data_IF_315878544551
#
_entry.id   IF_315878544551
#
_cell.length_a   1.000
_cell.length_b   1.000
_cell.length_c   1.000
_cell.angle_alpha   90.00
_cell.angle_beta   90.00
_cell.angle_gamma   90.00
#
_symmetry.space_group_name_H-M   'P 1'
#
loop_
_entity.id
_entity.type
_entity.pdbx_description
1 polymer ?
#
# COMPACT_ATOMS: atom_id res chain seq x y z
N UNK A 1 -10.03 -19.33 13.45
CA UNK A 1 -10.69 -18.77 14.84
C UNK A 1 -11.70 -18.69 14.09
N UNK A 2 -12.92 -19.20 14.23
CA UNK A 2 -14.43 -18.99 13.64
C UNK A 2 -15.08 -17.67 13.98
N UNK A 3 -14.35 -16.93 15.14
CA UNK A 3 -14.99 -15.90 16.08
C UNK A 3 -14.85 -14.48 15.95
N UNK A 4 -13.76 -14.58 14.90
CA UNK A 4 -13.69 -12.99 14.41
C UNK A 4 -12.53 -12.42 15.67
N UNK A 5 -11.80 -11.13 15.04
CA UNK A 5 -11.19 -10.25 16.17
C UNK A 5 -12.26 -9.68 17.13
N UNK A 6 -12.02 -9.49 18.01
CA UNK A 6 -12.88 -8.71 19.30
C UNK A 6 -12.59 -7.25 18.62
N UNK A 7 -13.90 -6.51 18.48
CA UNK A 7 -13.55 -5.15 18.08
C UNK A 7 -13.37 -4.92 16.72
N UNK A 8 -13.28 -5.71 16.22
CA UNK A 8 -12.85 -5.50 14.38
C UNK A 8 -13.89 -6.36 13.49
N UNK A 9 -14.28 -8.27 13.65
CA UNK A 9 -15.79 -8.31 12.83
C UNK A 9 -16.04 -9.14 13.64
N UNK A 10 -17.60 -9.22 13.32
CA UNK A 10 -18.34 -10.91 13.79
C UNK A 10 -18.89 -11.36 12.56
N UNK A 11 -18.88 -12.77 12.74
CA UNK A 11 -19.40 -13.62 11.86
C UNK A 11 -20.64 -14.01 11.41
N UNK A 12 -21.85 -13.23 10.51
CA UNK A 12 -22.84 -13.29 10.17
C UNK A 12 -23.58 -14.98 11.28
N UNK A 13 -24.28 -14.63 11.69
CA UNK A 13 -25.22 -15.94 11.81
C UNK A 13 -25.95 -16.71 10.55
N UNK A 14 -26.61 -15.92 9.28
CA UNK A 14 -26.86 -16.52 8.42
C UNK A 14 -26.14 -16.28 7.15
N UNK A 15 -25.86 -17.72 5.86
CA UNK A 15 -24.60 -17.26 5.23
C UNK A 15 -25.64 -16.37 3.85
N UNK A 16 -24.84 -15.62 3.70
CA UNK A 16 -25.34 -14.62 2.85
C UNK A 16 -26.02 -15.15 1.53
N UNK A 17 -25.94 -16.30 0.72
CA UNK A 17 -26.32 -17.10 0.18
C UNK A 17 -27.79 -17.36 0.27
N UNK A 18 -28.40 -17.18 1.71
CA UNK A 18 -29.70 -17.21 2.50
C UNK A 18 -30.19 -15.85 2.97
N UNK A 19 -29.63 -14.60 3.16
CA UNK A 19 -29.99 -13.55 2.90
C UNK A 19 -30.77 -12.92 2.01
N UNK A 20 -31.81 -11.74 2.50
CA UNK A 20 -32.28 -11.06 1.64
C UNK A 20 -31.31 -10.15 0.33
N UNK A 21 -31.92 -10.38 -0.78
CA UNK A 21 -31.40 -9.83 -1.72
C UNK A 21 -31.55 -8.23 -1.45
N UNK A 22 -30.11 -7.59 -1.70
CA UNK A 22 -30.22 -5.90 -1.42
C UNK A 22 -29.85 -5.65 0.23
N UNK A 23 -29.87 -6.62 0.90
CA UNK A 23 -29.01 -6.49 2.10
C UNK A 23 -28.12 -6.45 2.45
N UNK A 24 -26.81 -6.16 3.29
CA UNK A 24 -25.68 -5.85 3.73
C UNK A 24 -25.21 -7.47 4.39
N UNK A 25 -26.53 -8.27 4.35
CA UNK A 25 -26.16 -9.50 4.89
C UNK A 25 -25.71 -10.87 3.66
N UNK A 26 -26.70 -10.14 2.82
CA UNK A 26 -26.21 -10.97 1.40
C UNK A 26 -25.28 -10.38 0.68
N UNK A 27 -23.74 -9.55 1.60
CA UNK A 27 -23.13 -8.83 0.42
C UNK A 27 -21.83 -9.51 1.47
N UNK A 28 -21.48 -10.12 2.53
CA UNK A 28 -20.74 -10.00 3.24
C UNK A 28 -20.53 -11.36 4.33
N UNK A 29 -19.82 -12.22 4.46
CA UNK A 29 -19.49 -13.25 5.30
C UNK A 29 -19.44 -12.54 6.95
N UNK A 30 -19.19 -11.24 7.07
CA UNK A 30 -18.66 -10.97 8.56
C UNK A 30 -19.37 -9.32 8.55
N UNK A 31 -19.88 -8.94 9.64
CA UNK A 31 -20.08 -7.53 9.94
C UNK A 31 -19.20 -7.18 10.39
N UNK A 32 -18.49 -5.65 10.00
CA UNK A 32 -17.73 -5.18 10.80
C UNK A 32 -18.02 -3.55 11.15
N UNK A 33 -19.56 -3.43 11.76
CA UNK A 33 -19.90 -2.69 12.91
C UNK A 33 -18.84 -2.30 14.05
N UNK A 34 -18.42 -3.05 14.85
CA UNK A 34 -17.73 -3.25 16.06
C UNK A 34 -16.06 -2.50 15.72
N UNK A 35 -15.85 -2.91 14.46
CA UNK A 35 -14.74 -1.95 13.37
C UNK A 35 -14.98 0.03 14.15
N UNK A 36 -16.03 0.10 13.62
CA UNK A 36 -16.35 1.91 14.00
C UNK A 36 -16.50 1.97 15.34
N UNK A 37 -16.77 1.35 16.53
CA UNK A 37 -16.99 1.90 18.00
C UNK A 37 -15.10 1.74 17.89
N UNK A 38 -14.81 0.18 17.42
CA UNK A 38 -12.80 0.70 17.89
C UNK A 38 -12.22 1.54 17.50
N UNK A 39 -12.61 1.78 16.06
CA UNK A 39 -12.29 3.45 15.10
C UNK A 39 -12.18 4.37 16.18
N UNK A 40 -13.11 4.35 16.58
CA UNK A 40 -14.07 5.94 17.41
C UNK A 40 -13.27 5.75 18.63
N UNK A 41 -12.89 4.79 19.50
CA UNK A 41 -12.42 4.95 20.60
C UNK A 41 -10.64 4.99 20.66
N UNK A 42 -9.77 5.13 19.77
CA UNK A 42 -8.87 4.74 19.48
C UNK A 42 -8.08 6.10 18.42
N UNK A 43 -8.61 6.71 17.77
CA UNK A 43 -8.36 7.73 16.92
C UNK A 43 -8.98 8.76 17.36
N UNK A 44 -8.35 9.86 17.24
CA UNK A 44 -8.82 11.27 17.81
C UNK A 44 -8.58 11.81 16.70
N UNK A 45 -9.94 11.97 15.93
CA UNK A 45 -10.35 12.31 14.39
C UNK A 45 -10.11 13.72 13.98
N UNK A 46 -10.06 15.03 15.51
CA UNK A 46 -9.73 15.78 15.13
C UNK A 46 -8.04 15.88 14.63
N UNK A 47 -7.61 15.07 15.45
CA UNK A 47 -5.89 15.40 15.45
C UNK A 47 -5.83 14.41 13.86
N UNK A 48 -6.47 13.57 13.54
CA UNK A 48 -6.16 13.22 12.18
C UNK A 48 -6.61 14.04 10.56
N UNK A 49 -7.23 15.18 11.11
CA UNK A 49 -8.34 15.91 9.98
C UNK A 49 -7.24 17.17 10.08
N UNK A 50 -6.87 17.69 11.32
CA UNK A 50 -6.23 18.88 11.07
C UNK A 50 -4.84 19.46 11.88
N UNK A 51 -4.27 17.81 11.89
CA UNK A 51 -3.35 17.36 12.31
C UNK A 51 -2.13 17.59 11.19
N UNK A 52 -0.78 17.83 11.66
CA UNK A 52 0.52 18.34 10.62
C UNK A 52 0.76 16.76 9.70
N UNK A 53 0.02 15.89 10.04
CA UNK A 53 0.08 14.51 9.52
C UNK A 53 -1.06 14.77 8.14
N UNK A 54 -0.56 14.49 6.67
CA UNK A 54 -1.33 14.10 5.93
C UNK A 54 -1.50 12.65 5.96
N UNK A 55 -3.28 12.08 5.92
CA UNK A 55 -3.25 10.55 5.62
C UNK A 55 -4.31 10.83 3.82
N UNK A 56 -4.19 9.49 3.15
CA UNK A 56 -4.65 9.29 1.85
C UNK A 56 -5.03 7.95 2.62
N UNK A 57 -6.10 7.62 2.31
CA UNK A 57 -6.71 6.22 2.28
C UNK A 57 -7.59 5.95 0.79
N UNK A 58 -7.42 4.78 -0.04
CA UNK A 58 -7.71 4.22 -1.34
C UNK A 58 -8.92 3.10 -1.11
N UNK A 59 -10.42 3.82 -1.98
CA UNK A 59 -11.31 2.71 -1.93
C UNK A 59 -11.75 2.46 -3.38
N UNK A 60 -12.43 1.50 -3.98
CA UNK A 60 -12.97 1.46 -4.84
C UNK A 60 -14.98 1.45 -4.82
N UNK A 61 -15.24 2.38 -5.74
CA UNK A 61 -16.60 2.68 -5.91
C UNK A 61 -16.93 1.38 -6.47
N UNK A 62 -18.08 0.82 -5.61
CA UNK A 62 -18.86 -0.89 -6.23
C UNK A 62 -19.28 -0.87 -7.62
N UNK A 63 -19.95 0.46 -7.88
CA UNK A 63 -20.81 0.19 -9.03
C UNK A 63 -20.11 0.85 -10.21
N UNK A 64 -18.90 1.42 -10.18
CA UNK A 64 -18.55 2.36 -10.95
C UNK A 64 -16.88 1.40 -11.23
N UNK A 65 -16.41 0.79 -10.28
CA UNK A 65 -15.30 0.31 -10.53
C UNK A 65 -13.90 1.18 -10.29
N UNK A 66 -14.35 2.52 -10.09
CA UNK A 66 -13.31 3.55 -10.28
C UNK A 66 -12.77 3.66 -8.85
N UNK A 67 -11.40 3.81 -8.77
CA UNK A 67 -10.00 3.63 -7.77
C UNK A 67 -10.50 5.67 -7.09
N UNK A 68 -10.49 5.32 -6.12
CA UNK A 68 -10.16 6.79 -5.33
C UNK A 68 -9.44 7.35 -4.10
N UNK A 69 -9.03 8.35 -3.93
CA UNK A 69 -8.40 8.56 -2.43
C UNK A 69 -9.24 9.51 -1.76
N UNK A 70 -9.78 8.83 -0.22
CA UNK A 70 -10.04 9.97 0.71
C UNK A 70 -8.94 10.77 1.55
N UNK A 71 -8.65 12.04 1.33
CA UNK A 71 -7.29 12.70 1.56
C UNK A 71 -7.99 13.76 2.22
N UNK A 72 -6.94 14.05 4.12
CA UNK A 72 -7.27 14.95 4.94
C UNK A 72 -7.08 16.43 3.96
N UNK A 73 -6.27 17.01 3.53
CA UNK A 73 -6.28 17.87 2.93
C UNK A 73 -7.52 18.52 2.00
N UNK A 74 -8.56 17.68 1.59
CA UNK A 74 -9.65 17.82 0.48
C UNK A 74 -10.98 17.16 1.28
N UNK A 75 -10.65 16.48 2.02
CA UNK A 75 -11.71 15.59 3.14
C UNK A 75 -11.83 15.38 4.28
N UNK A 76 -13.07 15.35 5.13
CA UNK A 76 -12.97 15.26 6.26
C UNK A 76 -13.02 13.35 6.34
N UNK A 77 -11.78 13.11 7.06
CA UNK A 77 -12.00 11.18 7.45
C UNK A 77 -12.73 10.74 8.57
N UNK A 78 -13.25 10.20 8.50
CA UNK A 78 -13.65 9.64 9.43
C UNK A 78 -13.45 7.52 9.64
N UNK A 79 -14.91 6.84 10.65
CA UNK A 79 -14.27 6.08 10.65
C UNK A 79 -14.66 5.02 9.20
N UNK A 80 -15.79 5.12 8.61
CA UNK A 80 -16.38 4.90 7.40
C UNK A 80 -15.03 4.65 6.16
N UNK A 81 -14.41 5.80 6.19
CA UNK A 81 -13.28 5.69 4.88
C UNK A 81 -12.19 4.68 5.39
N UNK A 82 -11.45 4.77 6.69
CA UNK A 82 -11.17 3.74 7.26
C UNK A 82 -10.99 2.17 6.80
N UNK A 83 -12.78 2.09 7.08
CA UNK A 83 -13.19 0.95 7.27
C UNK A 83 -13.39 0.47 5.36
N UNK A 84 -13.85 1.24 5.14
CA UNK A 84 -14.02 1.22 3.29
C UNK A 84 -12.81 0.82 2.94
N UNK A 85 -11.53 1.35 3.58
CA UNK A 85 -10.04 1.07 2.83
C UNK A 85 -9.19 -0.19 2.83
N UNK A 86 -10.21 -0.96 4.37
CA UNK A 86 -10.41 -1.94 4.40
C UNK A 86 -11.37 -3.40 4.05
N UNK A 87 -12.26 -2.60 3.21
CA UNK A 87 -13.46 -3.56 3.28
C UNK A 87 -13.10 -4.52 1.99
N UNK A 88 -12.56 -5.42 2.45
CA UNK A 88 -12.01 -6.55 1.61
C UNK A 88 -13.31 -7.64 1.25
N UNK A 89 -13.53 -7.75 0.16
CA UNK A 89 -14.71 -8.93 -0.51
C UNK A 89 -13.90 -10.05 -0.94
N UNK A 90 -14.86 -11.38 -0.80
CA UNK A 90 -16.16 -10.88 0.30
C UNK A 90 -16.62 -11.36 1.67
N UNK A 91 -15.39 -11.20 2.05
CA UNK A 91 -15.19 -10.90 3.71
C UNK A 91 -16.09 -9.79 4.29
N UNK A 92 -15.61 -8.75 4.09
CA UNK A 92 -16.12 -7.85 4.89
C UNK A 92 -17.15 -6.76 3.84
N UNK A 93 -18.19 -6.33 4.48
CA UNK A 93 -19.34 -6.05 3.58
C UNK A 93 -19.04 -4.34 2.93
N UNK A 94 -19.21 -3.99 2.34
CA UNK A 94 -19.42 -1.65 1.34
C UNK A 94 -19.35 -1.45 2.40
N UNK A 95 -18.51 -0.18 2.10
CA UNK A 95 -18.74 0.61 3.49
C UNK A 95 -19.87 1.89 2.28
N UNK A 96 -20.74 2.91 2.97
CA UNK A 96 -21.69 3.60 2.68
C UNK A 96 -20.75 5.16 2.92
N UNK A 97 -20.45 5.69 1.96
CA UNK A 97 -19.88 7.11 2.05
C UNK A 97 -20.73 7.92 0.88
N UNK A 98 -21.68 9.18 1.79
CA UNK A 98 -22.48 10.12 0.56
C UNK A 98 -23.23 9.46 -0.31
N UNK A 99 -23.69 8.47 -0.03
CA UNK A 99 -24.69 7.63 -0.83
C UNK A 99 -24.04 6.62 -1.84
N UNK A 100 -22.77 6.33 -1.69
CA UNK A 100 -22.10 5.62 -2.26
C UNK A 100 -21.66 4.53 -1.92
N UNK A 101 -21.13 2.98 -2.20
CA UNK A 101 -20.70 1.76 -1.81
C UNK A 101 -19.28 2.03 -2.37
N UNK A 102 -18.30 1.39 -1.10
CA UNK A 102 -17.09 1.78 -1.33
C UNK A 102 -16.20 -0.06 -0.50
N UNK A 103 -15.77 -0.44 -1.43
CA UNK A 103 -14.76 -1.72 -0.86
C UNK A 103 -13.27 -1.26 -1.21
N UNK A 104 -12.32 -2.21 -0.28
CA UNK A 104 -11.09 -2.52 -0.01
C UNK A 104 -9.78 -1.87 -1.66
N UNK A 105 -9.13 -0.42 -1.09
CA UNK A 105 -8.86 -0.16 -2.23
C UNK A 105 -7.42 -0.91 -2.88
N UNK A 106 -7.14 -1.91 -2.52
CA UNK A 106 -6.11 -3.27 -2.77
C UNK A 106 -6.59 -3.86 -4.24
N UNK A 107 -8.22 -4.00 -4.26
CA UNK A 107 -8.46 -4.22 -5.49
C UNK A 107 -8.22 -3.87 -6.76
N UNK A 108 -7.40 -2.47 -6.62
CA UNK A 108 -7.10 -1.61 -7.64
C UNK A 108 -5.65 -1.40 -7.55
N UNK A 109 -5.63 -1.36 -6.33
CA UNK A 109 -4.21 -0.43 -5.79
C UNK A 109 -3.65 -1.06 -4.48
N UNK A 110 -2.49 -1.92 -4.65
CA UNK A 110 -1.94 -2.35 -3.06
C UNK A 110 -0.82 -1.82 -2.45
N UNK A 111 -0.51 -0.57 -3.64
CA UNK A 111 0.57 0.41 -3.29
C UNK A 111 0.08 1.47 -4.01
N UNK A 112 0.43 2.74 -2.71
CA UNK A 112 -0.39 4.31 -3.29
C UNK A 112 0.72 5.07 -3.74
N UNK A 113 2.16 4.25 -4.20
CA UNK A 113 3.39 5.23 -4.33
C UNK A 113 3.07 6.20 -5.58
N UNK A 114 2.29 5.98 -6.55
CA UNK A 114 1.72 7.01 -7.63
C UNK A 114 1.07 7.97 -7.21
N UNK A 115 -0.09 7.96 -6.61
CA UNK A 115 -0.55 8.92 -5.77
C UNK A 115 0.52 9.78 -4.68
N UNK A 116 1.14 9.32 -4.04
CA UNK A 116 1.85 10.06 -3.25
C UNK A 116 3.44 11.22 -4.13
N UNK A 117 3.53 10.28 -5.11
CA UNK A 117 4.66 10.48 -6.28
C UNK A 117 4.23 11.89 -7.16
N UNK A 118 2.62 11.57 -7.74
CA UNK A 118 1.68 12.78 -8.39
C UNK A 118 1.27 14.25 -7.43
N UNK A 119 1.68 13.86 -5.93
CA UNK A 119 1.59 15.12 -5.15
C UNK A 119 2.28 15.39 -4.54
N UNK A 120 3.88 14.95 -4.96
CA UNK A 120 4.88 15.27 -4.41
C UNK A 120 5.52 16.95 -5.05
N UNK A 121 5.47 17.43 -3.75
CA UNK A 121 5.94 18.95 -3.91
C UNK A 121 7.59 19.25 -3.20
N UNK A 122 7.52 18.46 -2.62
CA UNK A 122 9.45 18.67 -2.18
C UNK A 122 10.06 16.88 -2.44
N UNK A 123 11.69 16.90 -2.44
CA UNK A 123 11.98 15.90 -1.92
C UNK A 123 11.83 14.86 -1.24
N UNK A 124 11.50 13.65 -1.79
CA UNK A 124 10.63 12.67 -0.38
C UNK A 124 12.28 11.46 -0.66
N UNK A 125 12.05 11.24 1.04
CA UNK A 125 11.80 9.54 1.37
C UNK A 125 10.35 8.55 1.82
N UNK A 126 10.27 7.78 0.73
CA UNK A 126 9.27 7.19 1.17
C UNK A 126 9.66 5.61 1.63
N UNK A 127 8.80 5.52 2.76
CA UNK A 127 9.19 4.27 2.82
C UNK A 127 7.90 3.37 2.80
N UNK A 128 7.64 2.12 1.58
CA UNK A 128 6.77 1.47 1.17
C UNK A 128 6.83 -0.06 1.84
N UNK A 129 6.11 0.13 2.37
CA UNK A 129 5.76 -1.66 3.47
C UNK A 129 4.84 -2.58 2.36
N UNK A 130 5.46 -3.46 2.38
CA UNK A 130 5.14 -4.75 1.47
C UNK A 130 5.07 -5.95 1.93
N UNK A 131 3.52 -6.16 2.50
CA UNK A 131 3.11 -7.50 3.08
C UNK A 131 3.43 -8.53 2.08
N UNK A 132 3.12 -8.85 0.81
CA UNK A 132 3.09 -9.77 0.21
C UNK A 132 4.68 -9.93 -0.86
N UNK A 133 5.41 -11.10 -0.13
CA UNK A 133 6.84 -11.68 -0.73
C UNK A 133 6.62 -11.88 -2.29
N UNK A 134 7.29 -11.23 -2.94
CA UNK A 134 7.37 -12.22 -4.28
C UNK A 134 7.90 -13.40 -4.58
N UNK A 135 8.64 -13.84 -3.60
CA UNK A 135 9.26 -14.86 -3.81
C UNK A 135 9.10 -15.99 -2.61
N UNK A 136 8.28 -17.25 -2.64
CA UNK A 136 8.06 -18.06 -1.14
C UNK A 136 8.53 -19.46 -1.52
N UNK A 137 8.28 -20.18 -0.88
CA UNK A 137 8.60 -21.57 -1.22
C UNK A 137 7.75 -22.30 -2.14
N UNK A 138 8.00 -23.46 -3.12
CA UNK A 138 6.76 -24.06 -3.63
C UNK A 138 6.05 -24.70 -2.60
N UNK A 139 4.37 -24.16 -3.55
CA UNK A 139 3.13 -24.62 -2.66
C UNK A 139 3.24 -26.39 -2.46
N UNK A 140 3.32 -26.58 -1.10
CA UNK A 140 2.70 -28.01 -1.43
C UNK A 140 1.29 -28.51 -0.68
N UNK A 141 0.30 -28.07 -0.62
CA UNK A 141 -0.96 -27.87 -0.17
C UNK A 141 -1.57 -27.22 -1.25
N UNK A 142 -3.20 -27.21 -1.34
CA UNK A 142 -3.90 -26.43 -2.18
C UNK A 142 -4.74 -25.27 -1.36
N UNK A 143 -4.08 -24.98 -0.22
CA UNK A 143 -4.03 -23.72 0.50
C UNK A 143 -2.73 -23.21 0.28
N UNK A 144 -1.99 -23.59 0.20
CA UNK A 144 -0.38 -23.01 -0.29
C UNK A 144 -0.61 -22.49 -1.45
N UNK A 145 -1.51 -23.23 -2.55
CA UNK A 145 -1.64 -22.68 -4.11
C UNK A 145 -2.27 -21.48 -3.96
N UNK A 146 -3.70 -21.11 -2.93
CA UNK A 146 -4.48 -20.20 -2.90
C UNK A 146 -3.79 -18.51 -2.34
N UNK A 147 -3.11 -19.54 -1.26
CA UNK A 147 -2.24 -18.23 -0.26
C UNK A 147 -1.41 -17.48 -1.77
N UNK A 148 -0.40 -18.89 -2.17
CA UNK A 148 0.36 -18.03 -3.67
C UNK A 148 0.20 -17.10 -4.60
N UNK A 149 -1.37 -17.78 -5.19
CA UNK A 149 -1.86 -17.08 -6.04
C UNK A 149 -2.47 -15.42 -5.84
N UNK A 150 -2.98 -15.32 -4.21
CA UNK A 150 -3.03 -14.11 -3.94
C UNK A 150 -2.08 -13.05 -3.91
N UNK A 151 -0.63 -13.91 -3.16
CA UNK A 151 0.58 -13.34 -3.19
C UNK A 151 0.85 -12.91 -4.24
N UNK A 152 0.86 -13.78 -5.03
CA UNK A 152 1.50 -13.51 -6.95
C UNK A 152 0.81 -12.05 -7.49
N UNK A 153 -0.62 -11.84 -7.55
CA UNK A 153 -1.99 -10.83 -7.79
C UNK A 153 -1.51 -9.84 -7.46
N UNK A 154 -0.92 -9.45 -6.25
CA UNK A 154 -1.24 -8.44 -5.36
C UNK A 154 1.03 -7.66 -5.66
N UNK A 155 1.46 -8.30 -5.35
CA UNK A 155 3.23 -8.32 -5.18
C UNK A 155 3.52 -7.99 -6.67
N UNK A 156 2.80 -8.75 -7.75
CA UNK A 156 2.87 -8.05 -9.29
C UNK A 156 2.81 -6.92 -9.44
N UNK A 157 1.39 -6.36 -9.18
CA UNK A 157 0.91 -5.06 -9.17
C UNK A 157 1.94 -4.00 -8.92
N UNK A 158 2.55 -4.25 -7.65
CA UNK A 158 3.31 -3.42 -6.61
C UNK A 158 4.45 -3.33 -7.17
N UNK A 159 5.36 -4.40 -7.54
CA UNK A 159 6.90 -4.49 -8.80
C UNK A 159 6.18 -3.55 -9.71
N UNK A 160 5.19 -3.89 -10.51
CA UNK A 160 4.86 -3.35 -11.48
C UNK A 160 4.82 -1.69 -11.48
N UNK A 161 4.06 -1.24 -10.64
CA UNK A 161 3.87 -0.05 -10.54
C UNK A 161 5.25 0.94 -9.97
N UNK A 162 5.64 0.53 -9.13
CA UNK A 162 7.09 0.79 -8.81
C UNK A 162 8.44 1.03 -9.99
N UNK A 163 8.52 0.02 -10.44
CA UNK A 163 8.87 -0.25 -11.54
C UNK A 163 8.66 0.91 -12.82
N UNK A 164 7.63 0.84 -13.23
CA UNK A 164 7.19 1.97 -14.26
C UNK A 164 7.04 3.34 -13.63
N UNK A 165 6.84 3.56 -12.14
CA UNK A 165 7.40 4.81 -11.37
C UNK A 165 8.88 5.45 -11.57
N UNK A 166 9.55 4.11 -11.66
CA UNK A 166 10.59 4.51 -11.47
C UNK A 166 11.49 5.14 -12.81
N UNK A 167 10.81 4.38 -13.73
CA UNK A 167 11.25 4.19 -14.72
C UNK A 167 10.76 5.80 -15.73
N UNK A 168 9.75 6.24 -15.38
CA UNK A 168 8.92 7.50 -15.81
C UNK A 168 10.28 8.63 -15.35
N UNK A 169 10.56 8.31 -14.05
CA UNK A 169 11.60 9.06 -13.56
C UNK A 169 12.89 8.73 -14.06
N UNK A 170 13.11 8.47 -14.46
CA UNK A 170 14.46 8.44 -15.26
C UNK A 170 14.54 8.80 -16.65
N UNK A 171 13.49 8.71 -17.48
CA UNK A 171 13.45 9.08 -18.50
C UNK A 171 13.47 10.90 -18.27
N UNK A 172 12.97 11.14 -17.24
CA UNK A 172 12.22 12.90 -17.34
C UNK A 172 14.12 13.01 -16.76
N UNK A 173 14.86 12.53 -15.90
CA UNK A 173 15.59 12.69 -15.46
C UNK A 173 16.61 13.04 -16.53
N UNK A 174 16.73 11.81 -17.58
CA UNK A 174 17.67 11.94 -19.47
C UNK A 174 16.86 13.58 -20.24
N UNK A 175 15.42 13.54 -19.83
CA UNK A 175 15.12 14.87 -20.55
C UNK A 175 16.03 16.32 -19.81
N UNK A 176 15.63 16.07 -18.46
CA UNK A 176 16.14 17.48 -18.16
C UNK A 176 17.92 17.44 -17.90
N UNK A 177 18.85 16.56 -18.31
CA UNK A 177 19.96 16.31 -18.97
C UNK A 177 20.23 16.80 -20.24
N UNK A 178 19.08 16.17 -21.14
CA UNK A 178 19.09 17.05 -22.37
C UNK A 178 19.14 18.39 -22.76
N UNK A 179 17.79 19.04 -21.82
CA UNK A 179 17.40 20.32 -22.06
C UNK A 179 18.23 21.25 -20.90
N UNK A 180 19.30 20.61 -19.97
CA UNK A 180 20.47 21.27 -19.97
C UNK A 180 21.63 21.71 -20.44
N UNK A 181 21.56 20.79 -21.93
CA UNK A 181 22.42 20.95 -22.94
C UNK A 181 21.80 21.88 -23.92
N UNK A 182 20.79 22.37 -24.37
CA UNK A 182 20.32 23.35 -25.04
C UNK A 182 20.97 24.55 -25.41
N UNK A 183 21.03 25.10 -26.41
CA UNK A 183 21.61 26.46 -26.72
C UNK A 183 20.13 27.39 -26.14
N UNK A 184 20.25 28.96 -25.55
CA UNK A 184 19.83 29.39 -24.83
C UNK A 184 18.42 29.94 -26.01
N UNK A 185 18.76 29.81 -27.38
CA UNK A 185 17.69 30.31 -28.34
C UNK A 185 16.57 29.85 -28.60
N UNK A 186 17.04 28.16 -28.11
CA UNK A 186 15.75 27.01 -27.69
C UNK A 186 15.03 27.27 -26.72
N UNK A 187 15.53 27.74 -25.55
CA UNK A 187 14.53 28.54 -24.49
C UNK A 187 13.15 28.61 -24.64
N UNK A 188 12.59 29.72 -25.59
CA UNK A 188 11.23 29.94 -25.74
C UNK A 188 10.17 28.81 -26.78
N UNK A 189 11.42 27.93 -27.45
CA UNK A 189 10.14 27.07 -28.16
C UNK A 189 9.17 26.20 -27.44
N UNK A 190 8.31 26.40 -27.79
CA UNK A 190 7.23 25.72 -26.68
C UNK A 190 7.06 24.22 -26.40
N UNK A 191 7.86 23.34 -27.36
CA UNK A 191 8.06 21.94 -27.52
C UNK A 191 8.92 21.61 -25.65
N UNK A 192 10.37 22.24 -25.99
CA UNK A 192 11.19 22.65 -24.87
C UNK A 192 10.29 23.27 -23.87
N UNK A 193 9.86 24.03 -23.76
CA UNK A 193 8.96 24.43 -22.61
C UNK A 193 8.13 23.62 -21.88
N UNK A 194 7.54 22.75 -23.01
CA UNK A 194 6.27 21.91 -22.68
C UNK A 194 7.12 20.60 -21.97
N UNK A 195 8.15 20.11 -22.79
CA UNK A 195 9.37 18.90 -22.38
C UNK A 195 9.72 19.94 -20.69
N UNK A 196 10.46 21.36 -20.86
CA UNK A 196 10.99 21.50 -19.13
C UNK A 196 9.61 20.83 -18.31
N UNK A 197 8.47 21.64 -18.30
CA UNK A 197 7.30 21.78 -17.01
C UNK A 197 7.40 20.30 -17.15
N UNK A 198 7.33 19.43 -17.87
CA UNK A 198 7.25 17.61 -17.88
C UNK A 198 8.13 16.89 -17.02
N UNK A 199 9.34 17.47 -16.93
CA UNK A 199 10.56 16.89 -16.56
C UNK A 199 10.71 17.58 -15.25
N UNK A 200 10.29 18.84 -14.66
CA UNK A 200 10.56 19.54 -13.69
C UNK A 200 9.59 18.48 -12.37
N UNK A 201 10.42 17.28 -11.50
CA UNK A 201 9.98 16.51 -10.02
C UNK A 201 11.25 16.87 -9.24
N UNK A 202 10.70 16.99 -8.15
CA UNK A 202 11.60 16.26 -7.24
C UNK A 202 12.57 14.79 -6.97
N UNK A 203 13.29 14.84 -6.69
CA UNK A 203 14.70 13.17 -6.26
C UNK A 203 13.40 12.95 -5.24
N UNK A 204 13.18 11.34 -5.47
CA UNK A 204 13.13 10.27 -4.62
C UNK A 204 13.61 9.03 -3.82
N UNK A 205 13.94 8.75 -2.74
CA UNK A 205 14.48 7.60 -2.18
C UNK A 205 13.46 7.17 -1.58
N UNK A 206 13.08 5.53 -2.66
CA UNK A 206 12.50 4.55 -2.16
C UNK A 206 12.76 3.75 -1.79
N UNK A 207 12.29 3.10 0.39
CA UNK A 207 13.06 2.21 1.02
C UNK A 207 11.77 1.41 0.63
N UNK A 208 12.17 0.15 0.51
CA UNK A 208 11.00 -1.03 0.30
C UNK A 208 11.48 -1.97 1.67
N UNK A 209 10.54 -2.33 2.33
CA UNK A 209 10.35 -2.51 3.79
C UNK A 209 9.43 -3.91 3.10
N UNK A 210 10.12 -5.20 2.23
CA UNK A 210 9.42 -6.28 2.25
C UNK A 210 9.55 -7.24 3.45
N UNK A 211 7.68 -7.61 3.85
CA UNK A 211 7.55 -8.72 4.87
C UNK A 211 8.13 -9.72 4.00
N UNK A 212 9.01 -10.73 4.62
CA UNK A 212 9.28 -12.40 4.13
C UNK A 212 9.15 -13.47 4.73
N UNK A 213 7.89 -14.07 4.75
CA UNK A 213 7.41 -14.93 5.39
C UNK A 213 8.11 -16.07 5.98
N UNK A 214 8.18 -16.42 7.46
CA UNK A 214 8.88 -17.59 7.24
C UNK A 214 7.79 -19.19 7.18
N UNK A 215 8.49 -19.95 6.72
CA UNK A 215 7.78 -21.42 6.08
C UNK A 215 7.07 -22.05 6.95
N UNK A 216 6.69 -21.30 8.29
CA UNK A 216 5.38 -22.13 8.78
C UNK A 216 4.39 -21.29 9.18
N UNK A 217 4.31 -19.89 8.50
CA UNK A 217 2.89 -19.42 8.24
C UNK A 217 2.09 -19.66 6.78
N UNK A 218 1.52 -20.91 6.94
CA UNK A 218 0.33 -21.62 6.13
C UNK A 218 -1.14 -20.92 5.57
N UNK A 219 -1.63 -21.06 4.69
CA UNK A 219 -2.59 -20.76 3.87
C UNK A 219 -3.70 -19.91 4.62
N UNK A 220 -3.73 -19.79 6.40
CA UNK A 220 -4.90 -19.06 7.05
C UNK A 220 -4.04 -17.92 7.32
N UNK A 221 -3.30 -17.28 7.17
CA UNK A 221 -2.45 -16.06 7.47
C UNK A 221 -3.72 -14.95 7.37
N UNK A 222 -4.06 -14.62 6.83
CA UNK A 222 -5.62 -13.61 6.46
C UNK A 222 -6.08 -13.43 7.42
N UNK A 223 -6.47 -14.80 8.50
CA UNK A 223 -7.09 -14.72 9.73
C UNK A 223 -6.39 -15.23 11.31
N UNK A 224 -5.26 -15.04 11.06
CA UNK A 224 -4.42 -15.20 12.09
C UNK A 224 -3.84 -14.21 12.85
N UNK A 225 -4.72 -13.95 14.24
CA UNK A 225 -4.90 -12.70 14.87
C UNK A 225 -4.24 -13.08 16.18
N UNK A 226 -3.61 -14.48 16.44
CA UNK A 226 -3.19 -14.67 17.73
C UNK A 226 -2.31 -13.85 18.00
N UNK A 227 -1.95 -13.60 19.41
CA UNK A 227 -1.06 -12.55 20.30
C UNK A 227 0.03 -13.03 19.78
N UNK A 228 0.41 -14.23 19.85
CA UNK A 228 1.98 -14.49 19.49
C UNK A 228 2.25 -14.67 17.73
N UNK A 229 1.35 -14.21 17.06
CA UNK A 229 1.96 -14.00 15.83
C UNK A 229 1.80 -12.62 15.60
N UNK A 230 0.89 -11.99 16.57
CA UNK A 230 1.04 -10.34 16.52
C UNK A 230 2.17 -9.85 16.43
N UNK A 231 2.91 -10.59 17.94
CA UNK A 231 3.88 -9.78 18.05
C UNK A 231 5.08 -10.00 17.25
N UNK A 232 5.46 -11.35 16.63
CA UNK A 232 5.67 -12.07 15.54
C UNK A 232 6.12 -10.99 14.31
N UNK A 233 4.87 -10.66 13.72
CA UNK A 233 5.15 -9.48 12.75
C UNK A 233 5.76 -8.20 13.47
N UNK A 234 5.19 -7.66 14.60
CA UNK A 234 5.75 -6.29 15.31
C UNK A 234 7.40 -6.61 15.71
N UNK A 235 7.97 -7.79 15.88
CA UNK A 235 9.65 -8.22 16.19
C UNK A 235 10.10 -8.21 14.47
N UNK A 236 9.48 -8.85 13.58
CA UNK A 236 9.58 -8.75 11.76
C UNK A 236 9.83 -7.15 11.93
N UNK A 237 8.84 -6.76 11.85
CA UNK A 237 8.70 -4.95 11.18
C UNK A 237 10.20 -4.35 11.94
N UNK A 238 10.53 -4.25 13.25
CA UNK A 238 11.18 -3.64 13.76
C UNK A 238 12.57 -4.35 13.72
N UNK A 239 12.65 -5.41 13.47
CA UNK A 239 14.01 -5.55 12.20
C UNK A 239 14.54 -5.75 11.08
N UNK A 240 13.39 -5.62 10.25
CA UNK A 240 13.53 -4.69 9.00
C UNK A 240 13.50 -3.21 9.23
N UNK A 241 13.54 -2.56 9.94
CA UNK A 241 13.58 -1.14 10.01
C UNK A 241 14.82 -0.84 10.67
N UNK A 242 15.60 -1.53 11.49
CA UNK A 242 16.68 -1.76 12.00
C UNK A 242 17.87 -2.07 11.50
N UNK A 243 17.42 -2.92 10.64
CA UNK A 243 18.64 -3.73 9.25
C UNK A 243 18.71 -2.24 8.34
N UNK A 244 17.08 -1.53 7.80
CA UNK A 244 17.42 -0.40 7.26
C UNK A 244 18.25 0.44 7.60
N UNK A 245 18.02 0.89 8.74
CA UNK A 245 18.77 1.74 9.25
C UNK A 245 20.07 1.51 9.74
N UNK A 246 21.00 0.25 9.70
CA UNK A 246 22.40 -0.16 9.47
C UNK A 246 22.80 0.40 8.11
N UNK A 247 22.10 -0.26 7.18
CA UNK A 247 22.83 0.51 5.82
C UNK A 247 22.14 1.44 5.40
N UNK A 248 21.29 2.32 6.40
CA UNK A 248 21.09 3.86 6.18
C UNK A 248 21.83 5.26 5.23
N UNK A 249 23.19 4.61 5.75
CA UNK A 249 24.67 5.43 4.84
C UNK A 249 24.01 5.63 2.90
N UNK A 250 23.75 4.73 2.76
CA UNK A 250 22.98 4.31 1.01
C UNK A 250 22.14 5.38 0.84
N UNK A 251 21.28 5.03 1.77
CA UNK A 251 20.15 6.61 1.83
C UNK A 251 20.09 7.75 1.64
N UNK A 252 20.92 8.78 2.55
CA UNK A 252 21.11 9.15 2.89
C UNK A 252 22.20 9.72 1.85
N UNK A 253 23.58 9.15 1.38
CA UNK A 253 24.15 9.72 0.12
C UNK A 253 23.28 10.20 -1.39
N UNK A 254 22.20 9.08 -1.22
CA UNK A 254 21.38 9.11 -2.42
C UNK A 254 20.29 10.71 -1.88
N UNK A 255 20.10 11.14 -0.76
CA UNK A 255 19.52 12.36 -0.78
C UNK A 255 20.11 13.59 -1.12
N UNK A 256 21.23 13.36 -0.53
CA UNK A 256 22.30 14.37 -0.59
C UNK A 256 22.96 14.76 -2.21
N UNK A 257 22.97 13.76 -3.01
CA UNK A 257 23.06 13.48 -4.58
C UNK A 257 22.12 13.92 -4.95
N UNK A 258 20.63 14.12 -4.57
CA UNK A 258 19.30 14.58 -5.12
C UNK A 258 18.98 13.93 -6.07
N UNK A 259 19.40 12.11 -6.14
CA UNK A 259 19.32 11.26 -6.75
C UNK A 259 17.57 10.49 -6.20
N UNK A 260 17.07 10.01 -8.12
CA UNK A 260 16.05 8.78 -7.36
C UNK A 260 16.45 7.38 -7.70
N UNK A 261 16.11 6.80 -6.34
CA UNK A 261 16.54 5.69 -6.30
C UNK A 261 15.54 4.88 -5.48
N UNK A 262 15.22 2.93 -6.08
CA UNK A 262 14.38 2.24 -4.93
C UNK A 262 15.76 1.25 -4.21
N UNK A 263 15.85 1.16 -3.09
CA UNK A 263 15.94 0.22 -2.05
C UNK A 263 15.98 -0.35 -1.24
N UNK A 264 15.91 -1.74 -1.60
CA UNK A 264 15.36 -3.22 -0.74
C UNK A 264 17.00 -3.53 0.07
N UNK A 265 16.85 -3.01 1.36
CA UNK A 265 18.49 -2.85 2.40
C UNK A 265 18.05 -3.95 3.05
N UNK A 266 17.17 -5.15 3.19
CA UNK A 266 16.55 -6.27 4.12
C UNK A 266 17.38 -7.25 3.45
N UNK A 267 17.84 -7.73 2.18
CA UNK A 267 18.36 -8.70 1.12
C UNK A 267 19.85 -8.92 2.24
N UNK A 268 19.42 -10.64 2.54
CA UNK A 268 20.85 -11.08 3.26
C UNK A 268 21.36 -11.52 1.80
N UNK A 269 22.78 -11.19 1.45
CA UNK A 269 23.66 -11.83 0.47
C UNK A 269 22.95 -13.94 0.39
N UNK A 270 22.73 -14.38 -0.26
CA UNK A 270 22.69 -15.54 -0.38
C UNK A 270 23.74 -16.32 0.13
N UNK A 271 23.64 -17.27 1.04
CA UNK A 271 24.67 -17.57 1.69
C UNK A 271 25.40 -18.78 1.03
N UNK A 272 26.73 -18.29 0.94
CA UNK A 272 27.62 -19.12 -0.11
C UNK A 272 27.74 -20.77 0.00
N UNK A 273 27.46 -21.54 -0.65
CA UNK A 273 27.38 -22.76 -0.60
C UNK A 273 28.35 -22.95 -0.22
N UNK A 274 28.53 -23.60 0.38
CA UNK A 274 29.92 -24.69 1.12
C UNK A 274 30.63 -25.36 -0.06
N UNK A 275 31.14 -25.24 -1.09
CA UNK A 275 31.57 -26.39 -1.65
C UNK A 275 32.54 -27.33 -1.10
#
# INVERSE_FOLDING_TARGET
MAAGVPGFFTPRMVSPVFAAPGTCEALSFYDSAPLKETLDSLIDWDLLNNGPVRLSVGAVDVESGNFNYFDTTTTRIDARHIMASGALPPGLPPVEIDGKWWWDGGLVSNTPLTHVLDNQSEPLLAFQVDLFAAAAERPKTIMDVAAREKEIRFSSRTRQVSNQVMRIRKDREIARKVLAKLPESMLNDPDVAALAACSAEHPVSLVQLIYRTNAWEGGSRDFEFSARTMREHWHAGREAVAETMVNARLVAANIETGKTAAFDLTVRPPAKSAT
#
